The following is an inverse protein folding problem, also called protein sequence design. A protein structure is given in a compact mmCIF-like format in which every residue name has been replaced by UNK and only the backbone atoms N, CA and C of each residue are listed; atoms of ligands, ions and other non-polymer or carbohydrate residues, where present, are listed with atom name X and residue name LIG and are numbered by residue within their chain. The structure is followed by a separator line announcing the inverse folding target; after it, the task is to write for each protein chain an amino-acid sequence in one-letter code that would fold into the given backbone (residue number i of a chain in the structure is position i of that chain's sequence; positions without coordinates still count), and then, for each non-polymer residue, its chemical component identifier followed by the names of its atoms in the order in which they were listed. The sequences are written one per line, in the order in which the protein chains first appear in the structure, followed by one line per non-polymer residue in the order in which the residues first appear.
data_IF_186996680290
#
_entry.id   IF_186996680290
#
_cell.length_a   1.000
_cell.length_b   1.000
_cell.length_c   1.000
_cell.angle_alpha   90.00
_cell.angle_beta   90.00
_cell.angle_gamma   90.00
#
_symmetry.space_group_name_H-M   'P 1'
#
loop_
_entity.id
_entity.type
_entity.pdbx_description
1 polymer ?
#
# COMPACT_ATOMS: atom_id res chain seq x y z
N UNK A 1 16.55 -27.24 -25.52
CA UNK A 1 15.62 -26.62 -24.18
C UNK A 1 16.86 -26.52 -23.74
N UNK A 2 16.89 -24.72 -23.60
CA UNK A 2 17.43 -24.05 -22.51
C UNK A 2 16.79 -23.90 -21.60
N UNK A 3 17.28 -24.42 -20.17
CA UNK A 3 16.60 -23.92 -18.88
C UNK A 3 17.34 -22.49 -18.91
N UNK A 4 16.06 -21.61 -19.34
CA UNK A 4 16.04 -20.54 -18.24
C UNK A 4 16.23 -20.47 -16.60
N UNK A 5 17.43 -20.94 -15.92
CA UNK A 5 17.77 -20.96 -14.40
C UNK A 5 16.91 -19.32 -14.09
N UNK A 6 16.19 -20.16 -13.26
CA UNK A 6 15.46 -18.87 -12.36
C UNK A 6 16.55 -18.67 -11.68
N UNK A 7 16.75 -17.03 -11.42
CA UNK A 7 17.73 -17.01 -10.29
C UNK A 7 17.39 -17.57 -9.37
N UNK A 8 17.85 -18.05 -8.46
CA UNK A 8 17.32 -18.71 -6.64
C UNK A 8 17.65 -17.22 -6.06
N UNK A 9 17.00 -17.00 -5.12
CA UNK A 9 16.68 -16.01 -4.50
C UNK A 9 17.91 -15.80 -3.58
N UNK A 10 18.85 -14.69 -3.35
CA UNK A 10 19.68 -14.73 -1.93
C UNK A 10 19.14 -14.72 -0.82
N UNK A 11 19.42 -16.14 0.06
CA UNK A 11 19.15 -16.93 1.22
C UNK A 11 19.24 -15.70 2.29
N UNK A 12 17.93 -14.52 2.60
CA UNK A 12 17.69 -14.39 3.85
C UNK A 12 18.22 -15.26 4.52
N UNK A 13 18.85 -15.31 6.07
CA UNK A 13 18.69 -16.56 7.16
C UNK A 13 17.95 -16.25 7.86
N UNK A 14 16.95 -14.96 8.13
CA UNK A 14 16.32 -14.68 8.83
C UNK A 14 15.63 -13.71 8.50
N UNK A 15 14.09 -13.92 9.15
CA UNK A 15 13.49 -12.54 8.65
C UNK A 15 13.43 -11.19 8.97
N UNK A 16 13.75 -10.17 8.74
CA UNK A 16 14.10 -8.73 8.86
C UNK A 16 13.48 -7.39 8.26
N UNK A 17 12.85 -6.61 8.99
CA UNK A 17 12.62 -5.71 8.65
C UNK A 17 13.40 -4.46 8.56
N UNK A 18 13.44 -3.59 7.17
CA UNK A 18 14.16 -2.68 6.46
C UNK A 18 13.25 -1.65 6.26
N UNK A 19 13.45 -0.06 7.15
CA UNK A 19 12.43 1.28 6.87
C UNK A 19 13.04 1.20 5.57
N UNK A 20 12.27 2.67 4.74
CA UNK A 20 12.74 2.96 3.81
C UNK A 20 12.77 4.94 3.84
N UNK A 21 13.27 5.44 2.98
CA UNK A 21 12.72 6.61 3.03
C UNK A 21 11.87 7.64 3.09
N UNK A 22 10.98 6.61 2.81
CA UNK A 22 9.19 7.27 2.88
C UNK A 22 8.83 6.19 4.34
N UNK A 23 8.73 7.16 5.69
CA UNK A 23 8.13 6.69 6.48
C UNK A 23 7.03 5.65 6.40
N UNK A 24 7.04 4.44 7.05
CA UNK A 24 6.10 3.17 7.50
C UNK A 24 6.27 2.22 5.44
N UNK A 25 6.63 3.10 4.61
CA UNK A 25 7.21 2.13 3.86
C UNK A 25 8.11 1.15 4.05
N UNK A 26 7.91 -0.32 4.41
CA UNK A 26 9.11 -0.94 5.07
C UNK A 26 8.94 -2.64 4.23
N UNK A 27 10.72 -2.55 3.91
CA UNK A 27 11.13 -3.83 3.17
C UNK A 27 11.29 -5.02 4.18
N UNK A 28 10.61 -6.01 3.80
CA UNK A 28 11.12 -7.35 4.69
C UNK A 28 11.40 -8.70 3.90
N UNK A 29 12.79 -8.96 4.21
CA UNK A 29 13.43 -9.92 4.09
C UNK A 29 12.92 -11.03 4.41
N UNK A 30 12.43 -12.28 3.53
CA UNK A 30 12.26 -13.79 3.83
C UNK A 30 12.87 -14.64 3.63
N UNK A 31 12.76 -15.76 4.48
CA UNK A 31 13.24 -16.43 4.59
C UNK A 31 12.58 -17.78 3.54
N UNK A 32 13.74 -17.94 2.20
CA UNK A 32 13.44 -19.19 1.14
C UNK A 32 13.99 -20.04 1.35
N UNK A 33 13.48 -21.26 1.42
CA UNK A 33 14.07 -22.32 1.71
C UNK A 33 13.89 -23.53 0.44
N UNK A 34 15.15 -23.59 -0.18
CA UNK A 34 15.01 -24.61 -1.38
C UNK A 34 15.28 -25.95 -1.30
N UNK A 35 14.99 -26.89 -2.13
CA UNK A 35 15.26 -28.05 -2.35
C UNK A 35 14.74 -28.61 -3.71
N UNK A 36 15.22 -29.80 -4.10
CA UNK A 36 15.18 -30.47 -5.19
C UNK A 36 13.85 -30.25 -6.47
N UNK A 37 12.97 -30.23 -5.05
CA UNK A 37 11.52 -29.86 -5.94
C UNK A 37 10.76 -28.38 -5.76
N UNK A 38 11.85 -27.48 -5.86
CA UNK A 38 11.98 -26.00 -6.05
C UNK A 38 12.30 -25.52 -4.48
N UNK A 39 11.36 -24.18 -3.85
CA UNK A 39 11.32 -23.13 -3.13
C UNK A 39 9.90 -23.49 -2.56
N UNK A 40 10.18 -22.98 -1.11
CA UNK A 40 9.32 -22.42 -0.34
C UNK A 40 8.88 -21.56 0.88
N UNK A 41 8.30 -20.82 0.99
CA UNK A 41 8.26 -19.46 1.61
C UNK A 41 7.36 -19.18 2.73
N UNK A 42 7.13 -18.76 4.06
CA UNK A 42 6.41 -18.11 5.00
C UNK A 42 6.17 -17.05 4.28
N UNK A 43 4.99 -16.43 3.43
CA UNK A 43 4.71 -15.38 2.69
C UNK A 43 4.00 -14.34 3.65
N UNK A 44 3.57 -15.06 4.28
CA UNK A 44 3.14 -14.13 5.32
C UNK A 44 2.72 -14.57 6.68
N UNK A 45 3.26 -14.36 7.65
CA UNK A 45 2.94 -14.82 9.04
C UNK A 45 3.06 -13.83 10.39
N UNK A 46 1.47 -13.09 10.53
CA UNK A 46 1.11 -12.17 11.37
C UNK A 46 2.45 -11.82 12.73
N UNK A 47 1.97 -13.37 13.32
CA UNK A 47 2.58 -12.87 14.75
C UNK A 47 4.24 -12.80 14.55
N UNK A 48 4.78 -13.14 14.08
CA UNK A 48 6.01 -13.18 13.13
C UNK A 48 6.87 -11.33 12.79
N UNK A 49 6.01 -11.13 12.15
CA UNK A 49 5.99 -10.01 11.35
C UNK A 49 5.63 -8.59 12.06
N UNK A 50 4.59 -9.12 13.01
CA UNK A 50 4.00 -7.85 13.95
C UNK A 50 5.15 -8.15 14.95
N UNK A 51 6.14 -8.77 15.70
CA UNK A 51 6.50 -9.15 16.58
C UNK A 51 8.29 -8.10 15.98
N UNK A 52 8.16 -8.04 14.96
CA UNK A 52 9.36 -7.50 14.50
C UNK A 52 9.33 -5.89 14.18
N UNK A 53 7.86 -5.22 14.52
CA UNK A 53 7.35 -3.95 14.44
C UNK A 53 6.48 -4.03 12.93
N UNK A 54 5.82 -4.69 12.32
CA UNK A 54 5.23 -4.49 11.06
C UNK A 54 4.18 -3.79 11.75
N UNK A 55 3.19 -3.10 11.02
CA UNK A 55 1.93 -2.93 11.67
C UNK A 55 1.11 -3.54 11.83
N UNK A 56 -0.08 -3.65 12.33
CA UNK A 56 -1.08 -4.78 12.39
C UNK A 56 -2.47 -4.85 11.74
N UNK A 57 -2.03 -4.76 10.14
CA UNK A 57 -3.00 -4.01 9.59
C UNK A 57 -4.39 -4.77 8.88
N UNK A 58 -4.08 -6.78 9.77
CA UNK A 58 -5.44 -7.34 9.64
C UNK A 58 -6.27 -7.60 8.43
N UNK A 59 -5.24 -7.95 7.17
CA UNK A 59 -5.50 -8.19 5.73
C UNK A 59 -6.87 -9.11 5.84
N UNK A 60 -8.15 -8.60 4.92
CA UNK A 60 -9.28 -9.09 4.81
C UNK A 60 -9.32 -9.53 3.13
N UNK A 61 -8.33 -9.21 2.18
CA UNK A 61 -8.06 -9.64 0.63
C UNK A 61 -7.49 -10.13 0.09
N UNK A 62 -6.66 -10.64 -0.38
CA UNK A 62 -5.95 -10.71 -1.52
C UNK A 62 -5.98 -11.26 -2.86
N UNK A 63 -5.02 -10.42 -3.20
CA UNK A 63 -5.11 -10.00 -5.25
C UNK A 63 -4.15 -10.57 -5.71
N UNK A 64 -3.93 -11.24 -7.04
CA UNK A 64 -3.03 -11.78 -7.47
C UNK A 64 -3.09 -10.97 -9.45
N UNK A 65 -1.85 -10.58 -9.57
CA UNK A 65 -1.55 -10.15 -11.48
C UNK A 65 -0.34 -11.21 -11.38
N UNK A 66 -1.25 -11.72 -12.73
CA UNK A 66 -0.40 -12.66 -14.00
C UNK A 66 0.23 -12.05 -14.80
N UNK A 67 1.55 -11.67 -15.05
CA UNK A 67 1.80 -10.72 -16.19
C UNK A 67 2.79 -11.59 -16.98
N UNK A 68 2.08 -11.86 -18.39
CA UNK A 68 2.82 -13.19 -19.63
C UNK A 68 4.07 -11.97 -20.09
N UNK A 69 4.51 -11.01 -19.87
CA UNK A 69 5.68 -10.70 -20.55
C UNK A 69 6.41 -9.69 -19.68
N UNK A 70 8.23 -9.16 -20.01
CA UNK A 70 8.97 -8.18 -19.57
C UNK A 70 8.37 -6.61 -19.89
N UNK A 71 8.25 -5.96 -19.25
CA UNK A 71 7.93 -4.73 -19.67
C UNK A 71 6.89 -4.42 -19.10
N UNK A 72 6.34 -5.16 -18.94
CA UNK A 72 4.33 -4.73 -18.13
C UNK A 72 4.37 -4.02 -17.08
N UNK A 73 4.32 -2.96 -16.74
CA UNK A 73 3.79 -1.61 -16.38
C UNK A 73 2.74 -1.26 -15.69
N UNK A 74 2.75 -1.31 -14.29
CA UNK A 74 1.23 -1.18 -13.92
C UNK A 74 1.53 0.24 -12.88
N UNK A 75 0.69 1.23 -12.75
CA UNK A 75 0.47 2.43 -11.73
C UNK A 75 0.72 3.64 -12.15
N UNK A 76 0.82 4.79 -11.12
CA UNK A 76 0.61 4.49 -9.76
C UNK A 76 0.14 4.92 -9.00
N UNK A 77 -0.64 3.69 -8.55
CA UNK A 77 -2.11 4.25 -7.35
C UNK A 77 -1.45 4.11 -6.34
N UNK A 78 -1.90 4.74 -5.42
CA UNK A 78 -2.41 5.55 -4.30
C UNK A 78 -3.79 4.61 -3.51
N UNK A 79 -3.77 3.42 -3.03
CA UNK A 79 -5.06 3.28 -2.66
C UNK A 79 -5.51 3.55 -1.43
N UNK A 80 -6.88 3.54 -0.78
CA UNK A 80 -7.26 3.61 0.41
C UNK A 80 -7.05 2.85 1.44
N UNK A 81 -6.42 2.06 1.89
CA UNK A 81 -6.03 0.92 2.06
C UNK A 81 -4.35 0.40 2.41
N UNK A 82 -3.61 -0.02 3.26
CA UNK A 82 -2.19 -0.66 3.31
C UNK A 82 -2.55 -2.34 2.74
N UNK A 83 -1.43 -2.24 1.85
CA UNK A 83 -1.09 -3.54 1.20
C UNK A 83 0.31 -3.98 1.72
N UNK A 84 0.28 -5.15 1.94
CA UNK A 84 1.53 -6.22 1.92
C UNK A 84 1.69 -6.89 0.46
N UNK A 85 3.11 -6.06 -0.25
CA UNK A 85 3.20 -6.60 -1.87
C UNK A 85 3.96 -7.70 -2.20
N UNK A 86 4.08 -8.50 -2.44
CA UNK A 86 4.87 -10.24 -2.92
C UNK A 86 5.13 -10.54 -3.72
N UNK A 87 6.21 -10.45 -4.56
CA UNK A 87 6.48 -11.76 -5.87
C UNK A 87 6.35 -13.19 -5.79
N UNK A 88 5.10 -14.04 -6.19
CA UNK A 88 5.01 -14.79 -6.46
C UNK A 88 6.37 -16.00 -7.33
N UNK A 89 6.06 -15.13 -8.25
CA UNK A 89 7.36 -15.84 -9.79
C UNK A 89 8.05 -14.83 -10.40
N UNK A 90 8.92 -14.78 -10.47
CA UNK A 90 9.43 -13.68 -11.74
C UNK A 90 10.25 -12.72 -10.52
N UNK A 91 10.68 -11.29 -11.22
CA UNK A 91 11.03 -10.22 -10.75
C UNK A 91 10.71 -9.39 -10.94
N UNK A 92 10.36 -8.06 -10.50
CA UNK A 92 9.99 -6.91 -10.62
C UNK A 92 11.05 -5.18 -10.16
N UNK A 93 10.92 -4.42 -10.90
CA UNK A 93 11.48 -3.33 -10.73
C UNK A 93 9.98 -2.06 -10.37
N UNK A 94 9.89 -2.15 -8.94
CA UNK A 94 9.05 -1.27 -7.88
C UNK A 94 9.42 0.39 -7.42
N UNK A 95 8.68 1.39 -8.01
CA UNK A 95 8.59 2.38 -7.93
C UNK A 95 7.52 2.66 -6.71
N UNK A 96 7.69 3.81 -5.38
CA UNK A 96 6.80 4.07 -4.78
C UNK A 96 7.15 5.43 -4.30
N UNK A 97 5.78 6.10 -4.31
CA UNK A 97 5.90 7.45 -4.62
C UNK A 97 5.07 8.02 -3.03
N UNK A 98 5.80 9.20 -1.91
CA UNK A 98 5.00 9.55 -0.58
C UNK A 98 3.59 10.66 -1.34
N UNK A 99 2.31 10.16 -1.44
CA UNK A 99 1.58 10.89 -2.17
C UNK A 99 0.25 11.72 -0.44
N UNK A 100 1.06 11.20 0.59
CA UNK A 100 0.55 11.72 2.18
C UNK A 100 0.50 13.34 1.91
N UNK A 101 -0.07 13.99 2.32
CA UNK A 101 -0.11 15.63 2.64
C UNK A 101 1.20 16.16 3.87
N UNK A 102 2.57 16.92 3.52
CA UNK A 102 3.65 17.40 4.05
C UNK A 102 4.31 17.21 3.66
N UNK A 103 5.70 17.28 4.12
CA UNK A 103 6.98 17.86 3.35
C UNK A 103 7.43 16.43 3.16
N UNK A 104 6.71 15.29 3.30
CA UNK A 104 7.08 14.08 2.36
C UNK A 104 6.45 13.84 1.25
N UNK A 105 5.42 14.51 0.90
CA UNK A 105 4.73 14.37 -0.44
C UNK A 105 5.63 14.73 -1.55
N UNK A 106 5.76 13.96 -2.91
CA UNK A 106 6.63 13.25 -3.88
C UNK A 106 7.85 12.66 -3.51
N UNK A 107 8.44 12.17 -2.35
CA UNK A 107 9.30 11.54 -1.84
C UNK A 107 9.31 10.28 -2.82
N UNK A 108 10.01 9.68 -3.26
CA UNK A 108 10.59 8.31 -3.72
C UNK A 108 11.02 7.57 -3.34
N UNK A 109 10.47 5.89 -3.73
CA UNK A 109 11.62 4.89 -3.37
C UNK A 109 11.61 3.94 -4.74
N UNK A 110 12.89 3.56 -5.21
CA UNK A 110 12.55 2.46 -6.06
C UNK A 110 13.60 1.01 -5.49
N UNK A 111 12.94 -0.13 -6.05
CA UNK A 111 13.59 -1.41 -5.69
C UNK A 111 13.28 -2.31 -6.56
N UNK A 112 14.06 -3.39 -6.72
CA UNK A 112 13.65 -4.39 -7.66
C UNK A 112 13.51 -5.64 -6.08
N UNK A 113 12.36 -6.23 -6.39
CA UNK A 113 11.49 -7.60 -5.68
C UNK A 113 12.15 -8.52 -6.27
N UNK A 114 12.18 -9.67 -6.07
CA UNK A 114 12.07 -11.60 -6.09
C UNK A 114 11.10 -11.71 -5.23
N UNK A 115 10.89 -12.91 -5.31
CA UNK A 115 10.22 -14.05 -4.41
C UNK A 115 10.95 -14.24 -2.88
N UNK A 116 12.50 -13.54 -2.09
CA UNK A 116 13.17 -13.25 -1.69
C UNK A 116 12.56 -12.15 -0.38
N UNK A 117 11.45 -11.23 -0.98
CA UNK A 117 11.06 -9.82 -0.08
C UNK A 117 9.78 -9.75 -0.50
N UNK A 118 9.05 -8.94 0.27
CA UNK A 118 7.40 -8.20 0.63
C UNK A 118 8.22 -7.13 0.85
N UNK A 119 7.37 -5.87 0.99
CA UNK A 119 7.01 -5.00 0.70
C UNK A 119 5.49 -4.47 1.32
N UNK A 120 5.81 -3.83 2.46
CA UNK A 120 4.33 -3.19 3.38
C UNK A 120 4.58 -1.81 3.19
N UNK A 121 3.22 -1.44 2.01
CA UNK A 121 2.70 -0.25 1.74
C UNK A 121 2.01 0.26 2.08
N UNK A 122 1.90 1.25 3.46
CA UNK A 122 0.91 2.03 4.26
C UNK A 122 -0.02 2.71 2.87
N UNK A 123 -1.01 3.25 3.26
CA UNK A 123 -2.10 4.18 3.32
C UNK A 123 -1.82 5.00 2.41
N UNK A 124 -1.66 5.77 1.33
CA UNK A 124 -1.29 7.17 0.96
C UNK A 124 0.23 7.69 -0.17
N UNK A 125 0.73 6.17 -0.06
CA UNK A 125 1.75 5.51 -0.72
C UNK A 125 1.56 4.90 -2.34
N UNK A 126 1.50 5.91 -3.21
CA UNK A 126 1.83 5.75 -4.49
C UNK A 126 2.44 3.83 -4.68
N UNK A 127 1.70 3.04 -5.04
CA UNK A 127 2.38 2.09 -5.77
C UNK A 127 2.38 1.25 -7.21
N UNK A 128 4.02 1.27 -7.78
CA UNK A 128 3.80 0.82 -8.97
C UNK A 128 4.88 -0.13 -9.39
N UNK A 129 5.01 -0.98 -10.27
CA UNK A 129 6.22 -2.19 -10.92
C UNK A 129 6.23 -2.37 -12.52
N UNK A 130 7.56 -2.94 -12.35
CA UNK A 130 8.05 -3.00 -14.22
C UNK A 130 7.85 -4.78 -13.83
N UNK A 131 7.41 -5.53 -14.62
CA UNK A 131 7.60 -6.59 -14.88
C UNK A 131 9.38 -6.72 -15.39
N UNK A 132 10.51 -7.83 -14.97
CA UNK A 132 11.96 -7.34 -15.42
C UNK A 132 12.08 -8.74 -16.48
N UNK A 133 10.79 -10.24 -15.91
CA UNK A 133 11.51 -11.55 -16.46
C UNK A 133 9.55 -11.93 -16.99
N UNK A 134 9.24 -12.72 -17.97
CA UNK A 134 7.88 -13.50 -18.32
C UNK A 134 7.65 -13.96 -17.10
N UNK A 135 6.33 -14.20 -17.71
CA UNK A 135 5.15 -14.78 -16.03
C UNK A 135 5.38 -14.28 -14.85
N UNK A 136 5.74 -12.86 -14.70
CA UNK A 136 5.65 -12.70 -13.40
C UNK A 136 4.46 -12.96 -12.57
N UNK A 137 4.47 -12.97 -11.27
CA UNK A 137 3.25 -12.97 -10.79
C UNK A 137 3.34 -12.37 -9.48
N UNK A 138 2.78 -11.20 -9.50
CA UNK A 138 2.54 -10.35 -8.69
C UNK A 138 1.30 -10.04 -7.49
N UNK A 139 1.43 -10.29 -6.18
CA UNK A 139 0.28 -10.36 -5.48
C UNK A 139 0.44 -9.64 -4.09
N UNK A 140 -0.67 -9.27 -3.71
CA UNK A 140 -0.59 -8.55 -2.46
C UNK A 140 -2.01 -8.67 -1.95
N UNK A 141 -1.87 -8.34 -0.37
CA UNK A 141 -2.86 -8.65 0.47
C UNK A 141 -3.24 -6.86 1.11
N UNK A 142 -4.30 -6.66 1.75
CA UNK A 142 -5.03 -5.73 1.78
C UNK A 142 -6.22 -5.73 2.75
N UNK A 143 -5.74 -4.48 3.60
CA UNK A 143 -6.96 -4.39 4.57
C UNK A 143 -8.43 -4.12 4.44
N UNK A 144 -8.93 -4.06 3.45
CA UNK A 144 -9.51 -3.50 2.61
C UNK A 144 -11.00 -4.44 2.05
N UNK A 145 -11.92 -4.70 1.79
CA UNK A 145 -12.25 -5.13 0.61
C UNK A 145 -12.52 -3.59 -1.06
N UNK A 146 -12.15 -4.36 -2.19
CA UNK A 146 -11.91 -3.51 -3.03
C UNK A 146 -13.70 -3.75 -3.43
N UNK A 147 -14.03 -2.66 -4.34
CA UNK A 147 -15.71 -2.21 -4.68
C UNK A 147 -14.95 -1.29 -5.56
N UNK A 148 -16.24 -1.48 -6.88
CA UNK A 148 -16.19 0.43 -7.37
C UNK A 148 -16.25 0.93 -6.92
N UNK A 149 -16.77 1.38 -6.10
CA UNK A 149 -17.08 2.84 -5.03
C UNK A 149 -15.32 3.31 -4.67
N UNK A 150 -14.97 2.53 -4.18
CA UNK A 150 -13.85 2.94 -3.91
C UNK A 150 -12.41 3.49 -4.68
N UNK A 151 -13.20 3.23 -5.98
CA UNK A 151 -12.03 4.13 -6.86
C UNK A 151 -12.01 5.25 -6.97
N UNK A 152 -13.12 5.99 -6.09
CA UNK A 152 -13.53 7.56 -5.90
C UNK A 152 -12.38 8.16 -4.75
N UNK A 153 -11.62 7.25 -3.62
CA UNK A 153 -10.67 7.42 -3.28
C UNK A 153 -9.19 7.48 -3.35
N UNK A 154 -8.98 6.57 -4.61
CA UNK A 154 -7.61 6.56 -5.03
C UNK A 154 -6.88 7.75 -5.51
N UNK A 155 -5.74 8.22 -5.67
CA UNK A 155 -4.43 9.08 -5.96
C UNK A 155 -3.98 8.46 -6.51
N UNK A 156 -3.63 9.05 -8.34
CA UNK A 156 -2.68 8.66 -8.56
C UNK A 156 -1.46 9.46 -9.46
N UNK A 157 -0.60 8.74 -10.04
CA UNK A 157 0.37 9.98 -10.73
C UNK A 157 0.83 9.02 -12.07
N UNK A 158 1.00 9.90 -12.59
CA UNK A 158 2.03 9.20 -14.13
C UNK A 158 2.93 8.50 -14.01
N UNK A 159 3.15 7.10 -14.62
CA UNK A 159 4.46 6.61 -14.94
C UNK A 159 5.79 7.85 -15.30
N UNK A 160 5.24 8.45 -16.23
CA UNK A 160 6.60 9.16 -16.96
C UNK A 160 6.50 10.88 -16.33
N UNK A 161 5.99 10.66 -15.12
CA UNK A 161 6.28 12.21 -14.53
C UNK A 161 7.80 12.74 -14.24
N UNK A 162 7.71 13.64 -14.58
CA UNK A 162 9.15 14.25 -15.09
C UNK A 162 9.54 14.82 -13.95
N UNK A 163 9.11 15.39 -12.76
CA UNK A 163 9.52 15.50 -11.60
C UNK A 163 10.17 14.65 -10.77
N UNK A 164 9.16 13.27 -10.50
CA UNK A 164 9.54 11.69 -10.00
C UNK A 164 10.81 11.47 -10.77
N UNK A 165 11.31 11.50 -12.49
CA UNK A 165 12.16 11.06 -13.30
C UNK A 165 12.31 9.64 -12.67
N UNK A 166 11.46 8.78 -12.94
CA UNK A 166 12.08 7.45 -12.40
C UNK A 166 12.52 6.53 -13.28
N UNK A 167 14.12 6.40 -12.83
CA UNK A 167 14.75 5.48 -14.08
C UNK A 167 14.22 3.92 -14.07
N UNK A 168 12.70 3.71 -15.11
CA UNK A 168 12.46 2.90 -15.22
C UNK A 168 13.58 1.86 -16.44
N UNK A 169 13.92 0.25 -15.41
CA UNK A 169 14.85 -0.41 -16.79
C UNK A 169 14.34 -0.43 -17.63
N UNK A 170 12.99 -1.00 -18.11
CA UNK A 170 12.35 -0.74 -19.94
C UNK A 170 12.01 0.56 -19.70
N UNK A 171 12.37 1.35 -21.09
CA UNK A 171 11.59 2.75 -21.10
C UNK A 171 10.45 2.22 -21.57
N UNK A 172 9.74 3.03 -20.93
CA UNK A 172 8.12 3.42 -21.14
C UNK A 172 7.48 3.43 -22.60
N UNK A 173 8.03 3.74 -23.18
CA UNK A 173 7.89 3.62 -25.19
C UNK A 173 8.01 2.06 -25.62
N UNK A 174 8.78 1.81 -24.45
CA UNK A 174 8.84 -0.02 -25.05
C UNK A 174 8.06 -1.23 -24.23
N UNK A 175 7.25 -0.51 -22.79
CA UNK A 175 6.86 -0.92 -21.83
C UNK A 175 5.14 -1.68 -22.73
N UNK A 176 4.49 -2.43 -21.84
CA UNK A 176 3.18 -2.62 -22.06
C UNK A 176 2.31 -2.05 -20.99
N UNK A 177 1.86 -0.79 -20.93
CA UNK A 177 0.93 -0.25 -19.92
C UNK A 177 -0.43 0.28 -20.48
N UNK A 178 -1.47 -0.21 -19.42
CA UNK A 178 -3.09 0.24 -20.02
C UNK A 178 -3.49 2.26 -20.30
N UNK A 179 -4.20 2.02 -21.17
CA UNK A 179 -4.63 3.56 -21.65
C UNK A 179 -4.82 4.41 -20.17
N UNK A 180 -5.44 3.51 -19.08
CA UNK A 180 -5.80 4.28 -17.99
C UNK A 180 -4.46 4.98 -17.36
N UNK A 181 -3.25 3.52 -16.95
CA UNK A 181 -2.16 3.97 -16.45
C UNK A 181 -1.43 5.34 -17.55
N UNK A 182 -1.48 5.43 -18.35
CA UNK A 182 -0.97 6.40 -19.33
C UNK A 182 -1.38 7.36 -18.66
N UNK A 183 -3.15 7.68 -18.48
CA UNK A 183 -3.78 8.75 -18.64
C UNK A 183 -4.02 9.51 -17.11
N UNK A 184 -2.66 9.19 -15.71
CA UNK A 184 -2.92 9.45 -14.81
C UNK A 184 -2.44 10.99 -15.02
N UNK A 185 -2.62 11.43 -13.55
CA UNK A 185 -2.10 13.26 -13.39
C UNK A 185 -0.34 12.70 -13.49
N UNK A 186 0.34 14.18 -13.43
CA UNK A 186 1.02 14.54 -13.01
C UNK A 186 1.21 14.75 -11.50
N UNK A 187 2.51 14.66 -11.35
CA UNK A 187 2.57 14.89 -9.44
C UNK A 187 1.74 16.47 -8.99
N UNK A 188 2.54 16.91 -10.03
CA UNK A 188 1.39 18.43 -9.50
C UNK A 188 0.34 18.56 -9.19
N UNK A 189 -0.80 17.34 -10.27
CA UNK A 189 -1.88 17.69 -10.00
C UNK A 189 -2.83 16.29 -9.32
N UNK A 190 -1.75 15.87 -8.34
CA UNK A 190 -2.12 14.69 -7.64
C UNK A 190 -2.80 14.77 -6.77
N UNK A 191 -3.65 14.35 -6.22
CA UNK A 191 -5.02 14.85 -5.12
C UNK A 191 -4.21 14.11 -3.75
N UNK A 192 -3.60 14.70 -2.75
CA UNK A 192 -3.21 14.25 -1.76
C UNK A 192 -3.91 13.22 -1.04
N UNK A 193 -3.29 12.40 -0.21
CA UNK A 193 -4.13 11.13 0.75
C UNK A 193 -4.11 11.12 1.99
N UNK A 194 -4.61 11.96 2.46
CA UNK A 194 -4.58 12.13 4.10
C UNK A 194 -4.82 11.60 5.04
N UNK A 195 -4.66 11.39 5.98
CA UNK A 195 -4.73 10.48 6.74
C UNK A 195 -5.88 10.19 7.16
N UNK A 196 -6.21 8.75 7.72
CA UNK A 196 -7.51 8.47 8.04
C UNK A 196 -7.38 8.80 9.55
N UNK A 197 -8.57 9.84 9.93
CA UNK A 197 -9.04 10.43 11.30
C UNK A 197 -9.43 9.27 12.47
N UNK A 198 -8.81 9.97 13.51
CA UNK A 198 -9.71 9.25 14.77
C UNK A 198 -11.24 9.82 14.88
N UNK A 199 -12.60 9.25 15.04
CA UNK A 199 -13.51 9.93 15.84
C UNK A 199 -13.95 9.72 17.07
N UNK A 200 -14.24 10.61 17.72
CA UNK A 200 -15.15 10.68 19.35
C UNK A 200 -16.40 10.77 19.13
N UNK A 201 -17.01 9.80 19.49
CA UNK A 201 -19.10 9.76 19.69
C UNK A 201 -19.13 10.08 21.23
N UNK A 202 -19.76 11.13 21.82
CA UNK A 202 -20.06 11.55 23.16
C UNK A 202 -18.59 12.93 23.12
N UNK A 203 -18.50 13.80 22.37
CA UNK A 203 -17.51 14.22 22.57
C UNK A 203 -17.29 15.26 23.56
N UNK A 204 -18.54 15.97 23.67
CA UNK A 204 -18.90 16.52 24.65
C UNK A 204 -19.05 16.28 26.00
N UNK A 205 -19.01 15.00 26.15
CA UNK A 205 -19.06 14.20 27.53
C UNK A 205 -17.57 14.43 28.21
N UNK A 206 -17.41 14.00 29.67
CA UNK A 206 -16.01 13.96 30.41
C UNK A 206 -14.80 13.89 30.07
N UNK A 207 -15.66 12.17 29.52
CA UNK A 207 -14.50 11.35 28.81
C UNK A 207 -13.77 11.81 27.35
N UNK A 208 -15.04 12.10 26.95
CA UNK A 208 -14.86 13.11 24.81
C UNK A 208 -14.02 14.17 25.19
N UNK A 209 -13.75 15.48 26.15
CA UNK A 209 -13.13 16.37 26.55
C UNK A 209 -11.67 15.91 27.42
N UNK A 210 -11.67 14.65 27.52
CA UNK A 210 -10.46 14.65 27.69
C UNK A 210 -9.77 13.77 26.80
N UNK A 211 -10.45 13.22 25.57
CA UNK A 211 -9.50 12.84 24.61
C UNK A 211 -9.37 13.50 23.97
N UNK A 212 -10.19 14.78 23.78
CA UNK A 212 -9.96 16.07 22.45
C UNK A 212 -8.49 16.40 22.84
N UNK A 213 -8.04 16.51 24.14
CA UNK A 213 -6.39 17.37 24.06
C UNK A 213 -6.07 16.07 23.99
N UNK A 214 -5.97 15.35 24.01
CA UNK A 214 -5.17 13.74 23.58
C UNK A 214 -5.05 13.88 22.03
N UNK A 215 -5.60 13.96 21.29
CA UNK A 215 -6.76 13.42 19.79
C UNK A 215 -6.72 14.85 19.26
N UNK A 216 -6.21 16.03 18.91
CA UNK A 216 -6.68 17.73 18.75
C UNK A 216 -7.11 17.44 17.25
N UNK A 217 -6.91 16.28 16.57
CA UNK A 217 -6.96 16.49 15.24
C UNK A 217 -8.40 15.08 14.91
N UNK A 218 -9.06 14.73 15.94
CA UNK A 218 -10.07 13.78 15.80
C UNK A 218 -11.82 14.91 15.33
N UNK A 219 -11.87 14.06 14.65
CA UNK A 219 -13.64 14.61 14.56
C UNK A 219 -14.13 14.25 15.67
N UNK A 220 -15.28 15.19 15.73
CA UNK A 220 -15.92 15.71 17.00
C UNK A 220 -17.35 14.84 16.46
N UNK A 221 -17.86 13.94 17.75
CA UNK A 221 -19.30 13.59 17.30
C UNK A 221 -20.13 13.80 18.26
N UNK A 222 -21.14 14.82 18.49
CA UNK A 222 -22.07 14.81 19.83
C UNK A 222 -23.14 15.78 19.38
N UNK A 223 -24.45 15.28 20.05
CA UNK A 223 -25.06 16.03 19.91
C UNK A 223 -24.84 17.62 19.68
N UNK A 224 -25.71 18.57 18.94
CA UNK A 224 -27.12 18.36 18.43
C UNK A 224 -26.82 17.78 17.36
N UNK A 225 -25.30 18.09 16.66
CA UNK A 225 -24.80 17.77 15.19
C UNK A 225 -25.02 16.29 14.71
N UNK A 226 -24.58 15.29 15.90
CA UNK A 226 -24.48 14.24 15.57
C UNK A 226 -25.43 13.38 16.77
N UNK A 227 -26.62 12.46 16.77
CA UNK A 227 -27.34 11.20 17.03
C UNK A 227 -26.94 10.05 16.76
N UNK A 228 -26.57 9.18 17.89
CA UNK A 228 -25.91 7.86 17.52
C UNK A 228 -27.23 7.06 17.76
N UNK A 229 -28.11 7.26 18.01
CA UNK A 229 -29.62 6.97 17.81
C UNK A 229 -30.22 6.96 16.61
N UNK A 230 -29.80 8.04 15.85
CA UNK A 230 -30.64 8.00 14.79
C UNK A 230 -29.66 7.39 13.66
N UNK A 231 -30.24 6.61 13.04
CA UNK A 231 -29.69 6.29 11.60
C UNK A 231 -29.41 6.74 10.61
N UNK A 232 -29.78 8.06 10.57
CA UNK A 232 -30.22 9.44 9.13
C UNK A 232 -28.55 10.30 9.89
N UNK A 233 -28.71 10.36 10.87
CA UNK A 233 -27.60 11.08 11.82
C UNK A 233 -26.38 10.45 11.15
N UNK A 234 -25.73 9.40 11.21
CA UNK A 234 -24.94 8.20 11.14
C UNK A 234 -24.53 8.11 10.00
N UNK A 235 -25.71 7.84 8.70
CA UNK A 235 -25.22 7.95 7.77
C UNK A 235 -24.34 9.27 6.66
N UNK A 236 -24.74 10.37 7.62
CA UNK A 236 -24.36 11.74 7.26
C UNK A 236 -22.29 11.76 7.42
N UNK A 237 -22.43 10.75 8.19
CA UNK A 237 -20.68 10.86 8.53
C UNK A 237 -19.92 10.28 7.12
N UNK A 238 -19.10 10.83 6.78
CA UNK A 238 -18.01 10.41 6.08
C UNK A 238 -17.47 9.31 6.10
N UNK A 239 -17.66 7.86 6.75
CA UNK A 239 -16.58 6.97 7.82
C UNK A 239 -15.23 6.46 6.75
N UNK A 240 -15.11 6.47 5.49
CA UNK A 240 -14.36 5.76 4.45
C UNK A 240 -13.27 6.70 5.37
N UNK A 241 -13.30 7.70 5.86
CA UNK A 241 -11.78 9.15 6.12
C UNK A 241 -11.78 8.79 7.85
N UNK A 242 -12.37 7.73 8.06
CA UNK A 242 -12.23 7.63 9.54
C UNK A 242 -11.61 5.94 9.78
N UNK A 243 -10.55 6.08 10.46
CA UNK A 243 -9.54 4.02 10.63
C UNK A 243 -10.17 4.47 12.30
N UNK A 244 -10.48 5.00 13.24
CA UNK A 244 -10.57 4.60 14.69
C UNK A 244 -11.77 5.73 15.16
N UNK A 245 -12.50 4.47 16.10
CA UNK A 245 -13.76 5.56 16.30
C UNK A 245 -13.37 5.17 18.12
N UNK A 246 -13.67 6.00 18.47
CA UNK A 246 -13.40 6.21 20.20
C UNK A 246 -15.00 6.55 20.22
N UNK A 247 -16.00 5.30 21.11
CA UNK A 247 -17.23 5.61 22.00
C UNK A 247 -17.14 5.78 23.23
N UNK A 248 -17.63 7.20 23.41
CA UNK A 248 -17.33 7.96 25.13
C UNK A 248 -18.61 8.50 25.45
N UNK A 249 -19.75 8.33 24.57
CA UNK A 249 -21.26 8.35 25.03
C UNK A 249 -21.75 7.25 26.44
#
# INVERSE_FOLDING_TARGET
MTSTGALAPSPATELALHETAIPGLVVIDLVVHGDDRGWFKENWQRAKMVALGLPDFAPVQQSVSYNTATGVTRGMHAEPWDKLVSIVHGRVFCAWVDLRPGAGFGRQVTLELGPDKTVFVPRGVANSYQTLVDETVYSYLVNAHWSPESRSEYSYVNLADETLAVAWPIPLEQATISSADLAHPRLTDATPVPPKRTAIVGAGGQLGRALQRLLPDALLLDLPDFDLTDPGSVAKVHWAGIGTVINAA
#
